data_IF_849054041636
#
_entry.id   IF_849054041636
#
_cell.length_a   1.000
_cell.length_b   1.000
_cell.length_c   1.000
_cell.angle_alpha   90.00
_cell.angle_beta   90.00
_cell.angle_gamma   90.00
#
_symmetry.space_group_name_H-M   'P 1'
#
loop_
_entity.id
_entity.type
_entity.pdbx_description
1 polymer ?
#
# COMPACT_ATOMS: atom_id res chain seq x y z
N UNK A 1 18.31 -10.68 5.97
CA UNK A 1 17.05 -9.97 6.04
C UNK A 1 16.68 -8.70 5.91
N UNK A 2 17.62 -8.01 5.67
CA UNK A 2 17.24 -6.65 4.58
C UNK A 2 16.99 -6.65 3.29
N UNK A 3 17.40 -7.34 2.91
CA UNK A 3 16.84 -6.96 1.32
C UNK A 3 15.81 -7.56 1.14
N UNK A 4 15.23 -8.68 2.04
CA UNK A 4 13.42 -8.68 1.61
C UNK A 4 12.54 -7.95 2.00
N UNK A 5 13.20 -7.07 2.97
CA UNK A 5 12.22 -5.94 3.27
C UNK A 5 12.40 -4.81 2.49
N UNK A 6 13.77 -4.51 2.13
CA UNK A 6 13.82 -3.61 1.19
C UNK A 6 13.17 -3.86 -0.48
N UNK A 7 13.03 -5.30 -0.88
CA UNK A 7 12.69 -5.69 -2.03
C UNK A 7 10.93 -5.27 -1.88
N UNK A 8 10.59 -5.66 -0.47
CA UNK A 8 9.05 -5.66 -0.87
C UNK A 8 8.45 -4.43 -0.48
N UNK A 9 9.34 -3.16 0.10
CA UNK A 9 9.33 -1.80 0.25
C UNK A 9 9.21 -1.06 -1.77
N UNK A 10 10.45 -1.71 -2.29
CA UNK A 10 10.63 -1.27 -3.40
C UNK A 10 9.14 -1.31 -4.46
N UNK A 11 8.95 -2.96 -4.36
CA UNK A 11 7.65 -3.34 -4.77
C UNK A 11 6.38 -2.77 -4.63
N UNK A 12 6.22 -1.87 -3.17
CA UNK A 12 4.91 -1.51 -3.06
C UNK A 12 4.73 -0.40 -3.17
N UNK A 13 5.90 0.53 -3.38
CA UNK A 13 6.12 2.17 -3.83
C UNK A 13 5.92 1.90 -5.58
N UNK A 14 6.42 1.21 -6.26
CA UNK A 14 6.37 1.17 -7.69
C UNK A 14 5.11 0.32 -8.04
N UNK A 15 4.53 -0.53 -7.09
CA UNK A 15 2.98 -0.69 -7.72
C UNK A 15 1.52 0.45 -7.21
N UNK A 16 2.39 0.53 -6.38
CA UNK A 16 1.59 2.47 -5.71
C UNK A 16 1.17 3.70 -6.94
N UNK A 17 2.54 3.34 -7.39
CA UNK A 17 2.96 4.53 -8.54
C UNK A 17 2.27 4.14 -9.62
N UNK A 18 2.48 2.68 -10.24
CA UNK A 18 2.08 2.35 -11.38
C UNK A 18 0.61 1.83 -11.29
N UNK A 19 -0.23 2.35 -10.46
CA UNK A 19 -1.72 1.84 -10.05
C UNK A 19 -1.97 0.66 -10.20
N UNK A 20 -1.15 -0.33 -10.20
CA UNK A 20 -1.41 -1.82 -9.58
C UNK A 20 -1.83 -1.92 -8.22
N UNK A 21 -2.75 -2.03 -8.29
CA UNK A 21 -3.37 -2.06 -6.77
C UNK A 21 -3.74 -3.57 -6.62
N UNK A 22 -3.04 -4.53 -7.18
CA UNK A 22 -3.45 -5.68 -7.15
C UNK A 22 -1.59 -6.52 -6.21
N UNK A 23 -0.90 -5.57 -7.24
CA UNK A 23 0.63 -5.94 -6.71
C UNK A 23 0.77 -5.31 -5.43
N UNK A 24 0.62 -4.34 -5.45
CA UNK A 24 0.46 -3.28 -3.79
C UNK A 24 -0.14 -3.89 -2.44
N UNK A 25 -1.32 -4.57 -2.78
CA UNK A 25 -2.16 -5.64 -2.04
C UNK A 25 -1.24 -6.61 -1.62
N UNK A 26 -0.41 -7.46 -2.47
CA UNK A 26 -0.12 -8.45 -2.21
C UNK A 26 1.20 -8.48 -1.38
N UNK A 27 1.80 -6.82 -1.68
CA UNK A 27 3.23 -6.07 -0.25
C UNK A 27 2.45 -6.05 1.04
N UNK A 28 1.45 -6.09 1.15
CA UNK A 28 0.61 -5.76 2.46
C UNK A 28 0.05 -6.99 3.41
N UNK A 29 0.08 -7.27 4.35
CA UNK A 29 -0.47 -7.82 5.62
C UNK A 29 -1.87 -7.52 5.28
N UNK A 30 -3.17 -8.51 6.24
CA UNK A 30 -4.30 -8.63 5.33
C UNK A 30 -4.73 -7.65 7.01
N UNK A 31 -3.81 -8.10 8.45
CA UNK A 31 -4.56 -7.02 9.44
C UNK A 31 -3.27 -6.07 9.57
N UNK A 32 -3.00 -5.15 8.87
CA UNK A 32 -2.18 -4.11 8.72
C UNK A 32 -2.80 -2.95 9.22
N UNK A 33 -2.24 -1.72 10.20
CA UNK A 33 -2.89 -0.85 10.59
C UNK A 33 -2.06 0.35 9.98
N UNK A 34 -2.38 1.05 9.23
CA UNK A 34 -1.99 2.28 8.47
C UNK A 34 -2.24 3.31 9.32
N UNK A 35 -1.51 4.23 9.81
CA UNK A 35 -1.83 5.31 10.29
C UNK A 35 -0.71 6.47 9.91
N UNK A 36 -1.23 7.72 9.14
CA UNK A 36 -1.16 8.36 8.67
C UNK A 36 -1.92 10.03 9.15
N UNK A 37 -0.98 10.88 8.89
CA UNK A 37 -1.51 12.32 9.35
C UNK A 37 -3.09 13.01 8.74
N UNK A 38 -3.90 11.90 7.83
CA UNK A 38 -4.91 12.17 7.54
C UNK A 38 -6.39 11.55 7.74
N UNK A 39 -5.86 10.35 8.65
CA UNK A 39 -6.21 9.21 8.75
C UNK A 39 -5.80 8.24 9.25
N UNK A 40 -6.75 7.02 10.24
CA UNK A 40 -6.35 5.65 10.41
C UNK A 40 -6.97 5.01 9.67
N UNK A 41 -6.42 3.89 9.28
CA UNK A 41 -6.99 2.36 8.13
C UNK A 41 -6.62 1.48 8.99
N UNK A 42 -7.58 0.55 9.32
CA UNK A 42 -7.53 -1.26 9.21
C UNK A 42 -7.85 -1.99 8.41
N UNK A 43 -6.80 -2.69 8.09
CA UNK A 43 -6.85 -3.70 7.26
C UNK A 43 -6.70 -3.31 5.52
N UNK A 44 -5.83 -4.13 5.22
CA UNK A 44 -5.33 -3.95 3.81
C UNK A 44 -6.16 -3.57 2.76
N UNK A 45 -7.56 -3.73 2.75
CA UNK A 45 -8.81 -3.35 1.82
C UNK A 45 -8.72 -2.06 1.80
N UNK A 46 -9.04 -1.19 2.96
CA UNK A 46 -9.12 -0.01 3.85
C UNK A 46 -8.17 1.25 3.14
N UNK A 47 -7.00 0.59 3.18
CA UNK A 47 -5.36 0.72 3.17
C UNK A 47 -5.54 1.03 0.99
N UNK A 48 -5.98 -0.23 0.83
CA UNK A 48 -5.93 -0.19 -1.12
C UNK A 48 -6.95 0.51 -1.84
N UNK A 49 -8.49 0.22 -1.10
CA UNK A 49 -9.30 1.46 -1.37
C UNK A 49 -8.78 2.98 -1.07
N UNK A 50 -8.01 3.16 -0.40
CA UNK A 50 -7.78 5.14 0.06
C UNK A 50 -6.53 5.16 -1.14
N UNK A 51 -6.00 4.19 -1.40
CA UNK A 51 -5.08 4.46 -2.14
C UNK A 51 -5.53 4.22 -3.95
N UNK A 52 -6.63 4.11 -4.09
CA UNK A 52 -7.34 3.97 -5.43
C UNK A 52 -7.83 4.81 -5.54
N UNK A 53 -8.81 5.83 -4.39
CA UNK A 53 -9.44 7.14 -4.59
C UNK A 53 -8.31 8.10 -4.62
N UNK A 54 -7.18 7.66 -3.97
CA UNK A 54 -6.20 9.16 -4.04
C UNK A 54 -5.40 8.92 -5.44
N UNK A 55 -5.58 7.77 -6.05
CA UNK A 55 -4.62 7.92 -7.10
C UNK A 55 -5.58 8.46 -8.27
N UNK A 56 -6.85 8.96 -8.15
CA UNK A 56 -7.41 9.62 -9.34
C UNK A 56 -7.03 11.37 -9.18
N UNK A 57 -6.44 11.65 -8.38
CA UNK A 57 -5.61 13.09 -8.17
C UNK A 57 -4.29 13.16 -9.01
N UNK A 58 -3.68 12.11 -9.34
CA UNK A 58 -2.78 12.21 -9.82
C UNK A 58 -2.81 10.58 -10.95
#
# INVERSE_FOLDING_TARGET
>A
MTDTNLNKAISYYIAMRDKNFEEMASCLHPNINFIGPLSIMDGKESVVEAAKNFSMFF
#
